data_IF_562187393321
#
_entry.id   IF_562187393321
#
_cell.length_a   1.000
_cell.length_b   1.000
_cell.length_c   1.000
_cell.angle_alpha   90.00
_cell.angle_beta   90.00
_cell.angle_gamma   90.00
#
_symmetry.space_group_name_H-M   'P 1'
#
loop_
_entity.id
_entity.type
_entity.pdbx_description
1 polymer ?
#
# COMPACT_ATOMS: atom_id res chain seq x y z
N UNK A 1 18.51 2.29 18.36
CA UNK A 1 18.22 3.58 17.70
C UNK A 1 17.21 4.17 18.25
N UNK A 2 17.52 5.45 18.00
CA UNK A 2 16.81 6.52 18.73
C UNK A 2 15.42 6.08 18.44
N UNK A 3 14.66 5.99 19.26
CA UNK A 3 12.89 6.18 19.08
C UNK A 3 12.49 6.49 18.19
N UNK A 4 12.63 8.16 17.48
CA UNK A 4 11.76 8.43 16.83
C UNK A 4 12.48 7.93 14.99
N UNK A 5 13.72 7.37 15.19
CA UNK A 5 14.44 7.01 14.21
C UNK A 5 13.31 5.40 13.54
N UNK A 6 13.39 4.79 14.65
CA UNK A 6 12.61 2.87 14.29
C UNK A 6 11.09 3.44 14.22
N UNK A 7 10.53 4.47 14.80
CA UNK A 7 9.51 4.97 14.48
C UNK A 7 8.66 5.26 12.99
N UNK A 8 9.82 6.04 12.64
CA UNK A 8 9.61 6.76 11.41
C UNK A 8 10.02 5.35 10.16
N UNK A 9 10.89 4.28 10.48
CA UNK A 9 11.16 3.31 9.48
C UNK A 9 9.59 2.47 9.11
N UNK A 10 9.35 2.14 10.63
CA UNK A 10 8.28 1.35 10.38
C UNK A 10 6.80 2.03 10.08
N UNK A 11 7.00 3.28 10.10
CA UNK A 11 5.62 4.05 9.83
C UNK A 11 5.93 3.76 8.24
N UNK A 12 6.86 4.19 7.48
CA UNK A 12 7.36 4.10 6.12
C UNK A 12 7.25 2.54 5.40
N UNK A 13 8.20 1.60 6.06
CA UNK A 13 7.40 0.30 5.55
C UNK A 13 5.92 -0.25 5.68
N UNK A 14 5.18 0.80 6.34
CA UNK A 14 3.77 -0.47 6.62
C UNK A 14 3.10 0.85 5.82
N UNK A 15 3.42 2.27 4.96
CA UNK A 15 2.77 2.84 4.05
C UNK A 15 3.01 2.04 2.70
N UNK A 16 4.57 2.02 2.37
CA UNK A 16 4.92 1.24 1.31
C UNK A 16 4.04 -0.41 1.27
N UNK A 17 4.10 -0.69 2.16
CA UNK A 17 3.19 -2.20 2.62
C UNK A 17 1.91 -2.13 1.74
N UNK A 18 0.61 -1.01 2.51
CA UNK A 18 0.18 -0.53 2.21
C UNK A 18 0.05 -0.65 0.27
N UNK A 19 0.66 0.44 0.23
CA UNK A 19 0.48 0.97 -1.67
C UNK A 19 0.95 -0.30 -2.37
N UNK A 20 2.06 -1.04 -2.10
CA UNK A 20 2.16 -2.65 -2.94
C UNK A 20 1.17 -3.33 -2.82
N UNK A 21 0.29 -3.17 -1.60
CA UNK A 21 -0.81 -4.15 -1.74
C UNK A 21 -1.89 -3.41 -2.65
N UNK A 22 -1.73 -2.46 -2.59
CA UNK A 22 -3.28 -1.56 -3.05
C UNK A 22 -2.82 -2.14 -4.70
N UNK A 23 -1.74 -1.56 -5.16
CA UNK A 23 -1.25 -2.05 -6.47
C UNK A 23 -1.34 -3.54 -7.01
N UNK A 24 -0.88 -4.42 -6.48
CA UNK A 24 -1.10 -6.07 -6.83
C UNK A 24 -2.40 -6.27 -6.65
N UNK A 25 -3.52 -5.59 -5.76
CA UNK A 25 -5.08 -6.03 -5.90
C UNK A 25 -5.49 -4.67 -7.00
N UNK A 26 -5.25 -3.84 -7.90
CA UNK A 26 -5.45 -2.94 -8.41
C UNK A 26 -6.86 -3.18 -8.97
N UNK A 27 -8.13 -2.46 -9.23
CA UNK A 27 -9.40 -3.00 -10.16
C UNK A 27 -9.04 -2.61 -11.84
N UNK A 28 -8.51 -1.85 -12.15
CA UNK A 28 -7.46 -1.74 -13.38
C UNK A 28 -6.62 -2.49 -14.15
N UNK A 29 -6.54 -3.98 -13.49
CA UNK A 29 -5.87 -5.05 -13.87
C UNK A 29 -6.55 -5.40 -15.35
N UNK A 30 -5.20 -5.31 -16.24
CA UNK A 30 -5.59 -6.11 -17.63
C UNK A 30 -6.29 -7.08 -17.80
N UNK A 31 -7.11 -7.15 -19.07
CA UNK A 31 -8.18 -7.98 -19.49
C UNK A 31 -7.57 -9.53 -19.59
N UNK A 32 -6.01 -9.86 -19.65
CA UNK A 32 -5.41 -10.96 -19.27
C UNK A 32 -5.65 -11.27 -17.77
N UNK A 33 -5.23 -10.42 -16.84
CA UNK A 33 -5.30 -10.69 -15.63
C UNK A 33 -6.31 -11.33 -15.03
N UNK A 34 -7.33 -10.32 -15.46
CA UNK A 34 -9.02 -10.39 -14.84
C UNK A 34 -9.39 -12.19 -15.59
N UNK A 35 -8.84 -12.53 -16.52
CA UNK A 35 -9.17 -13.73 -16.61
C UNK A 35 -8.62 -14.56 -16.06
N UNK A 36 -7.25 -14.60 -15.68
CA UNK A 36 -6.60 -15.23 -14.98
C UNK A 36 -7.43 -15.58 -13.42
N UNK A 37 -7.56 -14.02 -13.21
CA UNK A 37 -8.14 -14.41 -11.88
C UNK A 37 -9.46 -15.35 -11.57
N UNK A 38 -10.31 -15.48 -12.77
CA UNK A 38 -11.44 -16.10 -12.99
C UNK A 38 -11.23 -17.69 -12.84
N UNK A 39 -9.61 -17.82 -12.92
CA UNK A 39 -9.72 -19.42 -12.65
C UNK A 39 -8.44 -19.61 -11.36
N UNK A 40 -8.22 -18.63 -10.55
CA UNK A 40 -7.74 -18.60 -9.24
C UNK A 40 -8.76 -18.59 -8.15
N UNK A 41 -8.98 -19.73 -7.50
CA UNK A 41 -10.28 -19.52 -6.58
C UNK A 41 -9.38 -18.18 -5.60
N UNK A 42 -8.38 -17.67 -5.26
CA UNK A 42 -8.00 -16.78 -4.15
C UNK A 42 -7.57 -15.68 -4.54
N UNK A 43 -8.14 -15.17 -6.00
CA UNK A 43 -7.82 -14.13 -6.93
C UNK A 43 -8.99 -12.94 -5.98
N UNK A 44 -8.32 -11.79 -5.54
CA UNK A 44 -8.78 -10.52 -4.85
C UNK A 44 -8.16 -9.47 -5.60
N UNK A 45 -9.59 -9.04 -6.09
CA UNK A 45 -9.47 -7.30 -6.84
C UNK A 45 -10.03 -6.58 -5.74
N UNK A 46 -9.44 -5.14 -5.57
CA UNK A 46 -10.51 -4.51 -4.75
C UNK A 46 -10.98 -3.53 -5.60
N UNK A 47 -12.47 -2.69 -4.88
CA UNK A 47 -12.87 -1.83 -5.68
C UNK A 47 -12.39 -0.84 -5.77
N UNK A 48 -12.61 0.27 -6.98
CA UNK A 48 -12.23 1.56 -6.98
C UNK A 48 -11.88 2.41 -6.26
N UNK A 49 -13.13 3.10 -5.21
CA UNK A 49 -13.24 3.62 -3.79
C UNK A 49 -11.54 2.69 -2.97
N UNK A 50 -11.71 1.43 -2.84
CA UNK A 50 -10.99 0.91 -1.50
C UNK A 50 -9.04 0.78 -2.09
N UNK A 51 -9.35 0.59 -3.86
CA UNK A 51 -7.63 1.33 -4.12
C UNK A 51 -7.12 2.42 -3.98
N UNK A 52 -8.04 3.82 -4.18
CA UNK A 52 -7.55 5.05 -4.09
C UNK A 52 -7.18 5.29 -2.87
N UNK A 53 -8.24 5.17 -1.52
CA UNK A 53 -8.50 5.06 -0.41
C UNK A 53 -7.12 4.50 0.43
N UNK A 54 -6.98 3.64 -0.19
CA UNK A 54 -5.36 2.54 0.50
C UNK A 54 -4.29 3.31 -0.26
N UNK A 55 -3.69 3.53 -1.66
CA UNK A 55 -3.33 4.53 -2.15
C UNK A 55 -2.72 6.05 -1.29
N UNK A 56 -4.16 6.80 -1.28
CA UNK A 56 -3.81 7.72 -0.50
C UNK A 56 -3.71 7.89 1.13
N UNK A 57 -4.12 6.59 1.61
CA UNK A 57 -3.88 6.04 3.15
C UNK A 57 -2.30 5.79 3.49
N UNK A 58 -1.67 4.64 2.74
CA UNK A 58 -0.29 4.21 2.34
C UNK A 58 0.68 5.64 2.10
N UNK A 59 0.75 6.64 1.16
CA UNK A 59 1.11 7.31 0.83
C UNK A 59 1.14 8.49 2.23
N UNK A 60 0.15 8.99 2.33
CA UNK A 60 0.25 10.05 4.59
C UNK A 60 0.88 8.80 5.03
N UNK A 61 0.60 7.79 5.73
CA UNK A 61 1.60 7.18 6.36
C UNK A 61 3.19 6.93 6.22
N UNK A 62 3.71 7.03 4.80
CA UNK A 62 4.78 6.64 4.27
C UNK A 62 5.44 8.01 4.55
N UNK A 63 4.56 9.32 4.50
CA UNK A 63 4.96 10.85 4.93
C UNK A 63 5.06 11.09 6.19
N UNK A 64 4.51 10.54 7.03
CA UNK A 64 4.73 11.00 8.42
C UNK A 64 5.74 9.96 9.11
N UNK A 65 5.67 8.49 8.49
CA UNK A 65 7.14 7.89 8.59
C UNK A 65 8.32 8.71 8.10
N UNK A 66 8.51 9.17 6.95
CA UNK A 66 9.81 10.38 6.21
C UNK A 66 9.59 11.51 7.46
N UNK A 67 8.63 12.23 7.79
CA UNK A 67 9.07 13.47 8.46
C UNK A 67 9.06 12.76 10.14
N UNK A 68 8.84 11.69 10.43
CA UNK A 68 9.78 11.31 11.77
C UNK A 68 11.23 11.39 12.04
N UNK A 69 11.76 10.65 11.05
CA UNK A 69 12.68 10.75 10.55
C UNK A 69 13.80 11.73 10.69
N UNK A 70 13.17 12.37 9.82
CA UNK A 70 13.85 13.91 9.33
C UNK A 70 14.13 14.80 10.65
N UNK A 71 13.02 14.67 11.86
CA UNK A 71 13.34 14.99 12.83
C UNK A 71 13.80 14.25 14.17
N UNK A 72 14.14 13.17 13.86
CA UNK A 72 14.84 12.03 14.92
C UNK A 72 16.38 12.63 14.96
#
# INVERSE_FOLDING_TARGET
MKKGLLKGIILIAIGAFIIYWSVDHSPNASIGEKVNDLLDDNAYRMSETWYYTSLVGGSIIALLGLRSLLKS
#
